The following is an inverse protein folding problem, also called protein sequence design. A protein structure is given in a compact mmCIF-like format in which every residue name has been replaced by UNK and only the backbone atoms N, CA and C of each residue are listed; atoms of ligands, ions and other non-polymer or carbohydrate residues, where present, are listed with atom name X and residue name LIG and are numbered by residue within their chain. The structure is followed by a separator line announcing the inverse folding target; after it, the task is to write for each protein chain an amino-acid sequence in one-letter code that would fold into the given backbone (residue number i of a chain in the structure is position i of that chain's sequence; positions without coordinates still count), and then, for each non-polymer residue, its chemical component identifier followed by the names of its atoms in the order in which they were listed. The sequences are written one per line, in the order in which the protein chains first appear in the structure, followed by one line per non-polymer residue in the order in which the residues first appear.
data_IF_229148411927
#
_entry.id   IF_229148411927
#
_cell.length_a   1.000
_cell.length_b   1.000
_cell.length_c   1.000
_cell.angle_alpha   90.00
_cell.angle_beta   90.00
_cell.angle_gamma   90.00
#
_symmetry.space_group_name_H-M   'P 1'
#
loop_
_entity.id
_entity.type
_entity.pdbx_description
1 polymer ?
#
# COMPACT_ATOMS: atom_id res chain seq x y z
N UNK A 1 17.60 18.56 17.20
CA UNK A 1 17.43 17.55 17.89
C UNK A 1 18.62 16.45 17.60
N UNK A 2 18.80 16.09 16.09
CA UNK A 2 19.43 15.37 15.14
C UNK A 2 20.67 15.32 15.87
N UNK A 3 21.95 16.92 16.28
CA UNK A 3 22.59 17.22 17.01
C UNK A 3 22.70 16.34 18.30
N UNK A 4 21.98 16.69 19.07
CA UNK A 4 21.59 16.06 20.06
C UNK A 4 21.60 14.53 20.46
N UNK A 5 21.76 14.15 19.41
CA UNK A 5 21.43 12.14 19.73
C UNK A 5 23.29 12.24 18.88
N UNK A 6 23.35 13.14 18.11
CA UNK A 6 24.88 12.40 17.72
C UNK A 6 26.09 12.59 19.02
N UNK A 7 25.52 14.09 19.75
CA UNK A 7 26.61 14.49 20.67
C UNK A 7 26.00 13.24 22.47
N UNK A 8 24.82 12.91 22.00
CA UNK A 8 24.90 11.95 23.47
C UNK A 8 25.10 10.49 23.28
N UNK A 9 26.07 9.75 22.19
CA UNK A 9 26.61 8.83 21.81
C UNK A 9 27.95 8.27 22.53
N UNK A 10 28.46 7.39 23.11
CA UNK A 10 29.63 6.88 23.10
C UNK A 10 30.58 7.15 21.91
N UNK A 11 30.15 6.77 20.51
CA UNK A 11 30.60 7.25 19.61
C UNK A 11 29.48 8.47 18.57
N UNK A 12 30.46 9.88 18.97
CA UNK A 12 29.38 11.13 17.90
C UNK A 12 29.50 10.70 16.56
N UNK A 13 30.07 9.61 15.73
CA UNK A 13 29.57 9.36 14.16
C UNK A 13 28.23 8.73 13.86
N UNK A 14 27.60 9.44 13.19
CA UNK A 14 26.81 9.00 12.21
C UNK A 14 26.42 7.69 12.11
N UNK A 15 25.32 7.01 12.21
CA UNK A 15 24.79 5.75 11.84
C UNK A 15 24.59 5.96 10.02
N UNK A 16 24.43 5.22 9.09
CA UNK A 16 23.86 5.17 7.90
C UNK A 16 22.29 5.24 7.78
N UNK A 17 21.29 5.17 8.52
CA UNK A 17 19.95 5.83 8.89
C UNK A 17 19.85 7.05 9.84
N UNK A 18 21.00 7.65 10.39
CA UNK A 18 20.58 9.23 11.13
C UNK A 18 21.46 9.87 9.79
N UNK A 19 22.38 9.77 9.56
CA UNK A 19 22.82 10.49 8.05
C UNK A 19 21.84 10.27 7.60
N UNK A 20 21.03 9.37 6.96
CA UNK A 20 19.94 9.68 5.36
C UNK A 20 18.93 10.36 5.90
N UNK A 21 18.57 10.01 7.37
CA UNK A 21 17.64 11.44 7.97
C UNK A 21 18.00 12.56 8.50
N UNK A 22 19.01 12.71 8.69
CA UNK A 22 19.57 13.86 8.68
C UNK A 22 19.74 14.95 7.17
N UNK A 23 19.93 14.15 6.38
CA UNK A 23 19.88 14.43 4.44
C UNK A 23 18.92 14.57 4.40
N UNK A 24 17.78 13.99 4.40
CA UNK A 24 16.55 14.16 4.29
C UNK A 24 15.40 15.11 5.28
N UNK A 25 15.99 15.63 6.40
CA UNK A 25 15.60 16.35 7.24
C UNK A 25 16.08 18.08 6.58
N UNK A 26 17.07 18.32 5.19
CA UNK A 26 17.10 19.38 4.69
C UNK A 26 17.07 18.67 2.97
N UNK A 27 16.63 17.95 2.59
CA UNK A 27 16.30 17.82 1.76
C UNK A 27 14.94 18.39 0.97
N UNK A 28 14.87 19.17 -0.10
CA UNK A 28 13.72 20.41 -0.45
C UNK A 28 12.69 19.69 -1.29
N UNK A 29 13.28 18.46 -2.11
CA UNK A 29 11.73 17.75 -2.51
C UNK A 29 10.88 17.12 -1.09
N UNK A 30 12.07 16.16 -0.30
CA UNK A 30 11.34 15.36 0.80
C UNK A 30 10.46 16.51 1.95
N UNK A 31 11.06 17.85 2.08
CA UNK A 31 10.12 18.80 2.99
C UNK A 31 8.98 19.40 2.22
N UNK A 32 9.29 19.29 1.21
CA UNK A 32 8.20 19.59 0.00
C UNK A 32 6.90 18.64 0.47
N UNK A 33 7.34 17.44 0.18
CA UNK A 33 6.09 15.98 0.90
C UNK A 33 5.71 16.22 1.76
N UNK A 34 6.86 16.37 2.97
CA UNK A 34 6.46 16.03 4.51
C UNK A 34 5.60 17.67 4.38
N UNK A 35 5.50 18.69 3.73
CA UNK A 35 4.49 19.90 4.35
C UNK A 35 3.39 19.60 4.01
N UNK A 36 3.10 19.25 2.54
CA UNK A 36 1.83 18.72 1.84
C UNK A 36 1.13 17.86 2.78
N UNK A 37 1.77 16.67 2.77
CA UNK A 37 1.36 15.64 3.90
C UNK A 37 0.35 16.61 5.45
N UNK A 38 1.56 17.40 6.46
CA UNK A 38 0.92 18.04 7.20
C UNK A 38 -0.30 18.85 7.30
N UNK A 39 0.04 19.98 5.72
CA UNK A 39 -1.46 20.95 5.44
C UNK A 39 -2.72 19.45 5.19
N UNK A 40 -2.53 18.51 4.48
CA UNK A 40 -3.43 17.34 4.64
C UNK A 40 -4.15 16.79 5.32
N UNK A 41 -2.98 16.49 6.59
CA UNK A 41 -3.12 15.71 7.79
C UNK A 41 -4.33 17.08 8.82
N UNK A 42 -3.90 18.39 8.63
CA UNK A 42 -4.85 19.42 9.54
C UNK A 42 -5.49 19.94 8.76
N UNK A 43 -6.16 19.98 7.61
CA UNK A 43 -7.36 20.30 6.77
C UNK A 43 -8.00 19.40 6.55
N UNK A 44 -8.00 17.67 6.12
CA UNK A 44 -8.96 16.80 6.61
C UNK A 44 -8.40 15.92 7.11
N UNK A 45 -7.14 15.27 7.85
CA UNK A 45 -7.57 13.67 8.05
C UNK A 45 -7.66 14.01 9.58
N UNK A 46 -7.13 15.42 10.51
CA UNK A 46 -8.30 15.31 11.83
C UNK A 46 -9.54 15.50 12.04
N UNK A 47 -9.60 16.71 11.17
CA UNK A 47 -11.38 17.12 10.82
C UNK A 47 -11.89 15.88 10.83
N UNK A 48 -11.95 14.77 10.14
CA UNK A 48 -11.82 14.18 9.77
C UNK A 48 -12.49 12.99 10.82
N UNK A 49 -10.94 12.55 11.52
CA UNK A 49 -10.96 11.61 12.53
C UNK A 49 -11.76 12.27 14.11
N UNK A 50 -11.99 13.65 13.91
CA UNK A 50 -12.73 14.02 15.18
C UNK A 50 -13.98 14.02 15.21
N UNK A 51 -14.48 13.63 13.58
CA UNK A 51 -15.98 12.97 13.60
C UNK A 51 -16.54 11.85 13.32
N UNK A 52 -15.33 10.94 13.11
CA UNK A 52 -15.59 9.66 13.80
C UNK A 52 -15.15 8.60 14.92
N UNK A 53 -13.82 9.79 15.30
CA UNK A 53 -13.43 9.05 16.32
C UNK A 53 -13.20 9.79 17.78
N UNK A 54 -13.87 11.44 17.77
CA UNK A 54 -13.71 12.11 18.90
C UNK A 54 -15.24 11.99 19.88
N UNK A 55 -15.11 12.92 20.55
CA UNK A 55 -15.58 12.26 22.13
C UNK A 55 -17.40 12.55 21.50
N UNK A 56 -18.36 11.56 21.71
CA UNK A 56 -19.77 11.11 21.23
C UNK A 56 -19.95 10.80 19.90
N UNK A 57 -19.03 10.11 19.39
CA UNK A 57 -18.95 9.19 18.17
C UNK A 57 -19.17 7.69 18.58
N UNK A 58 -19.11 7.73 19.26
CA UNK A 58 -19.13 5.81 20.39
C UNK A 58 -20.29 5.41 19.39
N UNK A 59 -21.62 6.01 19.60
CA UNK A 59 -22.87 5.44 18.94
C UNK A 59 -22.91 5.66 17.47
N UNK A 60 -22.06 6.26 16.74
CA UNK A 60 -22.21 6.42 15.19
C UNK A 60 -22.44 5.61 14.71
N UNK A 61 -23.14 4.67 13.81
CA UNK A 61 -22.96 4.01 12.35
C UNK A 61 -22.17 4.16 11.61
N UNK A 62 -21.44 3.72 10.57
CA UNK A 62 -20.55 3.72 9.64
C UNK A 62 -21.85 3.99 8.30
N UNK A 63 -22.81 3.23 8.69
CA UNK A 63 -23.45 3.47 7.56
C UNK A 63 -24.54 5.47 7.45
N UNK A 64 -23.96 5.97 8.50
CA UNK A 64 -24.51 7.22 8.46
C UNK A 64 -23.67 8.17 8.44
N UNK A 65 -22.45 7.50 7.53
CA UNK A 65 -21.03 8.53 7.60
C UNK A 65 -21.21 9.45 5.64
N UNK A 66 -22.24 8.48 4.80
CA UNK A 66 -22.30 9.19 3.58
C UNK A 66 -22.24 10.51 3.56
N UNK A 67 -23.12 11.49 4.40
CA UNK A 67 -23.28 12.84 4.17
C UNK A 67 -21.63 13.76 4.48
N UNK A 68 -20.65 12.85 5.56
CA UNK A 68 -19.39 13.11 6.01
C UNK A 68 -18.40 13.13 4.84
N UNK A 69 -18.26 12.12 4.07
CA UNK A 69 -17.97 11.49 2.51
C UNK A 69 -18.08 12.46 1.25
N UNK A 70 -19.22 12.88 1.51
CA UNK A 70 -19.64 14.01 0.35
C UNK A 70 -18.91 15.13 1.02
N UNK A 71 -19.39 15.68 2.23
CA UNK A 71 -18.33 16.82 2.53
C UNK A 71 -16.96 16.90 2.30
N UNK A 72 -16.17 15.94 2.18
CA UNK A 72 -14.72 15.58 2.62
C UNK A 72 -14.50 15.84 0.91
N UNK A 73 -15.10 15.70 -0.18
CA UNK A 73 -14.94 15.35 -1.50
C UNK A 73 -15.30 17.13 -1.94
N UNK A 74 -16.42 17.63 -1.69
CA UNK A 74 -16.73 18.96 -2.18
C UNK A 74 -15.82 20.00 -1.12
N UNK A 75 -15.10 19.62 -0.44
CA UNK A 75 -14.34 20.18 0.62
C UNK A 75 -12.72 20.30 -0.13
N UNK A 76 -12.08 18.99 -0.30
CA UNK A 76 -11.08 18.87 -1.04
C UNK A 76 -11.19 19.46 -2.63
N UNK A 77 -12.23 19.59 -3.07
CA UNK A 77 -12.80 20.14 -4.95
C UNK A 77 -12.91 21.58 -4.80
N UNK A 78 -12.81 22.41 -3.43
CA UNK A 78 -13.01 23.71 -3.29
C UNK A 78 -11.74 23.79 -2.91
N UNK A 79 -10.43 23.45 -2.45
CA UNK A 79 -9.16 23.67 -2.23
C UNK A 79 -8.80 23.57 -3.79
N UNK A 80 -9.07 22.77 -4.49
CA UNK A 80 -8.49 22.43 -5.96
C UNK A 80 -8.78 24.05 -6.28
N UNK A 81 -10.24 23.92 -6.63
CA UNK A 81 -10.59 25.18 -7.54
C UNK A 81 -9.97 26.57 -6.71
N UNK A 82 -10.14 26.36 -5.97
CA UNK A 82 -8.67 27.77 -4.82
C UNK A 82 -8.18 27.41 -3.51
N UNK A 83 -7.23 27.00 -4.32
CA UNK A 83 -5.49 26.86 -3.35
C UNK A 83 -5.83 27.90 -2.95
N UNK A 84 -6.30 29.35 -2.46
CA UNK A 84 -6.33 30.46 -1.78
C UNK A 84 -6.52 30.29 -0.14
N UNK A 85 -7.33 29.07 -0.39
CA UNK A 85 -8.01 28.52 0.71
C UNK A 85 -6.60 28.27 2.26
N UNK A 86 -5.96 27.88 1.66
CA UNK A 86 -4.72 27.65 2.01
C UNK A 86 -3.41 28.23 2.42
N UNK A 87 -3.31 28.57 1.59
CA UNK A 87 -2.06 29.46 0.51
C UNK A 87 -2.54 30.96 0.27
N UNK A 88 -3.83 31.36 0.85
CA UNK A 88 -4.03 32.76 0.38
C UNK A 88 -3.37 33.83 1.52
N UNK A 89 -3.16 35.03 1.70
CA UNK A 89 -3.33 35.93 2.71
C UNK A 89 -4.38 36.02 3.48
N UNK A 90 -5.28 35.86 3.36
CA UNK A 90 -6.34 35.75 4.55
C UNK A 90 -6.61 33.83 5.07
N UNK A 91 -6.01 33.22 4.40
CA UNK A 91 -6.00 32.13 4.73
C UNK A 91 -6.00 31.73 6.19
N UNK A 92 -7.42 30.73 7.20
CA UNK A 92 -7.28 30.82 8.48
C UNK A 92 -7.97 29.19 8.35
N UNK A 93 -7.73 28.71 9.36
CA UNK A 93 -8.54 27.51 9.88
C UNK A 93 -10.02 27.07 9.77
N UNK A 94 -10.63 28.54 9.36
CA UNK A 94 -12.12 28.35 9.38
C UNK A 94 -12.46 28.38 8.07
N UNK A 95 -11.39 28.24 7.25
CA UNK A 95 -11.68 28.45 5.94
C UNK A 95 -11.15 27.14 5.08
N UNK A 96 -9.64 27.17 5.93
CA UNK A 96 -8.71 25.71 5.23
C UNK A 96 -9.38 24.04 5.95
N UNK A 97 -10.04 24.34 7.03
CA UNK A 97 -10.44 22.59 7.53
C UNK A 97 -11.58 21.99 7.46
N UNK A 98 -11.59 21.04 7.02
CA UNK A 98 -13.39 20.84 6.65
C UNK A 98 -13.99 20.91 7.94
N UNK A 99 -13.86 21.18 8.74
CA UNK A 99 -14.92 21.10 9.98
C UNK A 99 -14.71 22.84 10.74
N UNK A 100 -13.87 23.37 10.01
CA UNK A 100 -13.61 24.96 10.55
C UNK A 100 -13.33 25.05 11.65
N UNK A 101 -12.77 24.40 12.24
CA UNK A 101 -12.06 24.53 13.40
C UNK A 101 -10.33 24.83 13.65
N UNK A 102 -9.66 25.08 14.65
CA UNK A 102 -8.64 24.88 14.83
C UNK A 102 -7.63 23.91 14.22
N UNK A 103 -6.52 24.04 13.73
CA UNK A 103 -5.69 22.95 13.68
C UNK A 103 -4.69 22.50 15.04
N UNK A 104 -4.91 21.18 14.86
CA UNK A 104 -4.69 20.18 15.62
C UNK A 104 -3.16 20.29 16.75
N UNK A 105 -2.67 20.73 15.36
CA UNK A 105 -1.24 20.68 15.97
C UNK A 105 -0.82 22.41 15.25
N UNK A 106 -1.02 23.34 15.70
CA UNK A 106 -0.73 24.93 15.29
C UNK A 106 0.69 25.44 15.16
N UNK A 107 1.86 24.40 15.70
CA UNK A 107 2.74 24.99 15.52
C UNK A 107 3.56 23.72 14.44
N UNK A 108 3.22 22.68 13.73
CA UNK A 108 3.40 22.36 12.87
C UNK A 108 3.17 23.01 11.64
N UNK A 109 1.93 23.52 11.47
CA UNK A 109 1.06 24.61 10.66
C UNK A 109 2.00 26.08 10.64
N UNK A 110 2.11 26.02 11.55
CA UNK A 110 3.05 27.56 11.61
C UNK A 110 4.55 26.79 10.85
N UNK A 111 5.03 25.84 11.33
CA UNK A 111 6.52 25.56 11.13
C UNK A 111 6.28 25.51 9.31
N UNK A 112 5.18 24.48 8.73
CA UNK A 112 4.93 24.47 7.38
C UNK A 112 4.89 25.94 6.71
N UNK A 113 4.37 27.08 7.18
CA UNK A 113 4.11 28.21 6.61
C UNK A 113 5.31 28.84 6.20
N UNK A 114 6.27 28.84 7.44
CA UNK A 114 7.51 29.46 7.50
C UNK A 114 8.62 28.94 6.36
N UNK A 115 8.34 27.47 5.99
CA UNK A 115 9.12 26.72 4.95
C UNK A 115 8.49 27.32 3.91
N UNK A 116 7.35 27.87 3.47
CA UNK A 116 6.81 27.95 2.03
C UNK A 116 7.72 28.37 1.28
N UNK A 117 8.19 30.06 1.71
CA UNK A 117 9.01 30.25 0.67
C UNK A 117 10.35 29.60 0.50
N UNK A 118 11.00 28.67 1.08
CA UNK A 118 12.44 28.15 0.74
C UNK A 118 11.43 26.71 -0.50
N UNK A 119 10.22 26.25 -0.76
CA UNK A 119 9.70 25.19 -0.95
C UNK A 119 9.16 25.95 -2.43
N UNK A 120 9.76 25.54 -3.56
CA UNK A 120 9.36 26.17 -4.78
C UNK A 120 8.01 25.47 -5.36
N UNK A 121 7.74 23.98 -5.17
CA UNK A 121 6.99 23.09 -5.12
C UNK A 121 6.25 22.96 -4.42
N UNK A 122 5.55 23.78 -3.07
CA UNK A 122 4.73 23.62 -2.36
C UNK A 122 3.60 23.20 -2.88
N UNK A 123 3.37 24.53 -3.69
CA UNK A 123 1.66 24.20 -4.09
C UNK A 123 1.30 23.17 -5.49
N UNK A 124 1.84 23.21 -5.96
CA UNK A 124 1.68 22.10 -6.97
C UNK A 124 1.66 20.37 -6.52
N UNK A 125 2.59 20.71 -5.45
CA UNK A 125 2.46 19.24 -4.51
C UNK A 125 1.75 19.07 -3.84
N UNK A 126 1.05 19.94 -3.16
CA UNK A 126 0.03 19.91 -2.19
C UNK A 126 -1.19 19.58 -2.95
N UNK A 127 -1.59 20.23 -4.30
CA UNK A 127 -2.65 20.16 -5.32
C UNK A 127 -2.83 18.83 -5.77
N UNK A 128 -1.36 17.98 -6.38
CA UNK A 128 -1.30 16.68 -6.75
C UNK A 128 -1.91 15.64 -6.02
N UNK A 129 -1.63 16.07 -4.34
CA UNK A 129 -2.03 14.89 -3.06
C UNK A 129 -3.08 15.29 -3.11
N UNK A 130 -3.62 16.41 -3.10
CA UNK A 130 -5.06 16.80 -3.01
C UNK A 130 -6.19 15.79 -4.14
N UNK A 131 -5.69 15.68 -5.19
CA UNK A 131 -5.99 15.09 -6.26
C UNK A 131 -6.72 13.85 -6.21
N UNK A 132 -4.36 12.70 -5.87
CA UNK A 132 -4.76 11.92 -5.39
C UNK A 132 -5.83 11.34 -4.33
N UNK A 133 -6.26 12.29 -3.08
CA UNK A 133 -6.76 12.00 -2.26
C UNK A 133 -8.35 12.35 -2.83
N UNK A 134 -8.88 13.05 -3.48
CA UNK A 134 -9.92 13.18 -4.07
C UNK A 134 -10.37 11.69 -4.74
N UNK A 135 -9.78 11.38 -5.34
CA UNK A 135 -10.06 10.20 -6.60
C UNK A 135 -10.33 8.51 -5.57
N UNK A 136 -9.31 8.67 -4.35
CA UNK A 136 -9.05 7.58 -3.56
C UNK A 136 -10.99 7.80 -2.59
N UNK A 137 -10.90 8.77 -2.42
CA UNK A 137 -12.33 9.28 -1.17
C UNK A 137 -13.68 9.02 -2.26
N UNK A 138 -13.55 9.62 -3.62
CA UNK A 138 -14.47 8.61 -4.59
C UNK A 138 -14.52 7.64 -4.58
N UNK A 139 -13.50 6.82 -5.07
CA UNK A 139 -13.66 5.05 -4.87
C UNK A 139 -14.29 4.80 -3.41
N UNK A 140 -13.24 5.45 -2.43
CA UNK A 140 -13.84 4.63 -0.85
C UNK A 140 -15.70 5.14 -0.75
N UNK A 141 -16.17 6.21 -1.27
CA UNK A 141 -17.26 6.60 -1.04
C UNK A 141 -18.47 6.06 -1.95
N UNK A 142 -18.11 5.19 -2.74
CA UNK A 142 -19.21 4.55 -3.61
C UNK A 142 -20.38 4.16 -3.42
N UNK A 143 -20.28 3.32 -2.33
CA UNK A 143 -21.14 2.71 -2.03
C UNK A 143 -22.22 3.65 -0.87
N UNK A 144 -21.79 4.68 -0.95
CA UNK A 144 -22.30 5.57 -0.23
C UNK A 144 -23.14 6.96 -0.98
N UNK A 145 -22.89 6.53 -2.52
CA UNK A 145 -23.65 7.30 -3.30
C UNK A 145 -25.22 7.01 -3.05
N UNK A 146 -25.65 8.84 -3.37
CA UNK A 146 -27.44 9.13 -3.69
C UNK A 146 -28.09 7.77 -4.45
N UNK A 147 -29.13 6.78 -4.12
CA UNK A 147 -29.93 6.26 -4.47
C UNK A 147 -29.12 5.02 -4.39
N UNK A 148 -27.81 4.94 -4.00
CA UNK A 148 -27.28 3.58 -3.51
C UNK A 148 -28.03 2.74 -2.84
N UNK A 149 -27.62 1.60 -2.34
CA UNK A 149 -28.61 0.80 -1.13
C UNK A 149 -28.17 1.03 0.05
N UNK A 150 -26.94 1.77 0.42
CA UNK A 150 -26.94 2.41 1.85
C UNK A 150 -27.96 3.44 1.99
N UNK A 151 -27.92 4.14 1.13
CA UNK A 151 -28.85 5.73 0.84
C UNK A 151 -30.26 5.36 0.74
N UNK A 152 -31.01 4.03 0.06
CA UNK A 152 -32.41 3.80 0.34
C UNK A 152 -32.38 3.07 1.37
N UNK A 153 -31.31 2.55 2.06
CA UNK A 153 -31.58 1.92 3.67
C UNK A 153 -32.38 2.82 4.58
N UNK A 154 -33.47 1.80 5.25
CA UNK A 154 -34.44 2.33 6.12
C UNK A 154 -33.57 2.86 7.59
N UNK A 155 -34.01 3.29 8.36
CA UNK A 155 -33.67 3.53 9.94
C UNK A 155 -33.38 2.09 10.27
N UNK A 156 -34.44 1.04 10.34
CA UNK A 156 -34.65 -0.25 10.98
C UNK A 156 -33.52 -1.12 10.67
N UNK A 157 -33.09 -0.84 8.74
CA UNK A 157 -32.37 -1.59 8.40
C UNK A 157 -31.22 -0.91 8.75
N UNK A 158 -30.68 0.20 8.57
CA UNK A 158 -29.79 0.61 9.07
C UNK A 158 -29.11 0.68 10.80
N UNK A 159 -30.29 -0.22 11.68
CA UNK A 159 -30.25 -0.16 13.14
C UNK A 159 -29.65 -1.65 13.50
N UNK A 160 -30.35 -2.37 12.51
CA UNK A 160 -30.29 -4.20 12.33
C UNK A 160 -28.43 -4.65 11.36
N UNK A 161 -28.16 -3.60 11.20
CA UNK A 161 -26.77 -3.63 10.04
C UNK A 161 -26.04 -2.75 11.07
N UNK A 162 -26.12 -2.44 11.99
CA UNK A 162 -25.42 -1.25 13.19
C UNK A 162 -23.89 -1.77 13.23
N UNK A 163 -22.90 -0.90 12.71
CA UNK A 163 -21.34 -0.92 12.48
C UNK A 163 -20.88 0.40 12.94
N UNK A 164 -19.16 0.12 13.77
CA UNK A 164 -18.98 1.12 14.13
C UNK A 164 -18.43 1.78 13.40
N UNK A 165 -18.19 3.08 13.48
CA UNK A 165 -18.03 4.13 12.35
C UNK A 165 -16.24 3.66 12.05
N UNK A 166 -15.43 3.18 12.66
CA UNK A 166 -14.05 2.21 12.70
C UNK A 166 -14.11 1.14 13.35
N UNK A 167 -12.75 0.44 12.54
CA UNK A 167 -12.48 -0.66 12.80
C UNK A 167 -11.61 -0.94 14.11
N UNK A 168 -11.12 0.12 15.07
CA UNK A 168 -10.63 0.47 15.83
C UNK A 168 -10.93 -0.85 16.79
N UNK A 169 -11.61 -1.22 17.13
CA UNK A 169 -12.05 -2.62 18.20
C UNK A 169 -11.72 -3.97 18.09
N UNK A 170 -11.68 -3.96 16.66
CA UNK A 170 -11.71 -5.28 16.33
C UNK A 170 -9.83 -5.53 15.80
N UNK A 171 -9.20 -4.12 15.17
CA UNK A 171 -7.86 -4.31 15.21
C UNK A 171 -7.35 -3.86 16.47
N UNK A 172 -7.65 -3.54 17.28
CA UNK A 172 -7.63 -3.91 19.24
C UNK A 172 -7.95 -5.63 19.73
N UNK A 173 -8.92 -6.26 19.02
CA UNK A 173 -8.95 -7.44 19.57
C UNK A 173 -7.81 -8.43 18.95
N UNK A 174 -7.80 -8.03 17.69
CA UNK A 174 -6.57 -8.69 16.55
C UNK A 174 -5.29 -8.44 17.77
N UNK A 175 -5.05 -7.20 17.76
CA UNK A 175 -3.68 -6.77 18.61
C UNK A 175 -3.27 -7.99 20.03
N UNK A 176 -4.42 -7.65 20.56
CA UNK A 176 -4.95 -8.35 22.16
C UNK A 176 -4.21 -10.33 21.57
N UNK A 177 -4.91 -10.39 20.64
CA UNK A 177 -4.77 -11.72 20.35
C UNK A 177 -3.66 -12.34 20.14
N UNK A 178 -2.81 -11.48 19.17
CA UNK A 178 -1.18 -11.13 18.57
C UNK A 178 -0.43 -11.64 19.40
N UNK A 179 -0.86 -10.62 20.56
CA UNK A 179 0.19 -10.83 22.02
C UNK A 179 -0.62 -12.01 22.89
N UNK A 180 -1.20 -12.46 23.12
CA UNK A 180 -1.76 -13.41 23.77
C UNK A 180 -1.26 -14.66 22.89
N UNK A 181 -1.35 -15.24 21.49
CA UNK A 181 -0.84 -16.04 21.00
C UNK A 181 1.40 -16.35 21.35
N UNK A 182 1.94 -15.22 21.35
CA UNK A 182 3.44 -14.60 21.11
C UNK A 182 3.26 -15.79 22.66
N UNK A 183 2.67 -14.97 23.59
CA UNK A 183 3.47 -15.26 25.19
C UNK A 183 2.60 -17.08 25.65
N UNK A 184 1.86 -17.80 24.46
CA UNK A 184 1.11 -19.22 24.09
C UNK A 184 0.87 -19.43 23.28
N UNK A 185 2.10 -20.10 22.87
CA UNK A 185 1.78 -20.87 21.45
C UNK A 185 0.73 -22.09 21.28
N UNK A 186 0.67 -22.73 22.27
CA UNK A 186 -0.03 -23.63 22.26
C UNK A 186 -1.85 -23.42 22.27
N UNK A 187 -1.73 -21.88 22.74
CA UNK A 187 -3.38 -22.05 22.95
C UNK A 187 -4.56 -21.64 21.66
N UNK A 188 -5.03 -22.29 21.69
CA UNK A 188 -5.87 -22.38 20.35
C UNK A 188 -7.09 -21.06 20.34
N UNK A 189 -7.42 -20.93 18.66
CA UNK A 189 -8.16 -20.09 18.54
C UNK A 189 -9.05 -19.86 19.24
N UNK A 190 -10.19 -21.62 19.79
CA UNK A 190 -11.17 -21.55 20.69
C UNK A 190 -10.96 -21.15 21.77
N UNK A 191 -10.26 -21.73 22.81
CA UNK A 191 -9.63 -21.57 23.95
C UNK A 191 -9.38 -19.73 24.19
N UNK A 192 -9.16 -18.86 23.09
CA UNK A 192 -8.65 -17.91 23.46
C UNK A 192 -9.80 -16.70 23.04
N UNK A 193 -10.89 -16.93 22.15
CA UNK A 193 -12.12 -16.52 21.81
C UNK A 193 -13.35 -16.78 23.63
N UNK A 194 -12.60 -17.86 23.77
CA UNK A 194 -13.80 -18.39 25.28
C UNK A 194 -13.38 -17.36 26.19
N UNK A 195 -11.41 -17.15 26.65
CA UNK A 195 -11.23 -16.33 27.35
C UNK A 195 -12.17 -14.98 27.63
N UNK A 196 -11.60 -14.38 25.82
CA UNK A 196 -11.75 -13.25 26.06
C UNK A 196 -13.38 -12.48 26.04
N UNK A 197 -14.44 -14.07 25.66
CA UNK A 197 -15.92 -13.72 25.95
C UNK A 197 -16.05 -13.61 27.82
N UNK A 198 -15.42 -15.08 28.16
CA UNK A 198 -15.54 -15.03 29.48
C UNK A 198 -15.48 -13.22 30.49
N UNK A 199 -14.23 -12.59 29.82
CA UNK A 199 -14.02 -11.83 31.10
C UNK A 199 -14.58 -10.27 29.83
N UNK A 200 -14.54 -10.32 28.92
CA UNK A 200 -16.05 -9.10 28.17
C UNK A 200 -17.31 -9.11 28.85
N UNK A 201 -17.81 -10.56 28.83
CA UNK A 201 -19.38 -10.48 29.95
C UNK A 201 -19.19 -10.63 31.09
N UNK A 202 -17.89 -10.49 31.67
CA UNK A 202 -18.25 -10.59 33.24
C UNK A 202 -19.14 -11.56 33.66
N UNK A 203 -18.41 -13.20 32.88
CA UNK A 203 -19.41 -13.94 33.10
C UNK A 203 -18.59 -14.75 34.47
N UNK A 204 -17.28 -14.70 35.25
CA UNK A 204 -17.41 -14.89 36.44
C UNK A 204 -18.47 -14.71 37.91
N UNK A 205 -18.83 -12.94 37.66
CA UNK A 205 -19.77 -12.61 38.46
C UNK A 205 -21.10 -12.67 38.26
N UNK A 206 -21.21 -13.73 37.10
CA UNK A 206 -22.85 -13.92 36.92
C UNK A 206 -22.39 -15.54 37.18
N UNK A 207 -21.68 -16.42 37.42
CA UNK A 207 -21.72 -17.31 37.94
C UNK A 207 -21.55 -17.72 39.22
N UNK A 208 -20.37 -16.66 39.94
CA UNK A 208 -20.98 -16.55 41.33
C UNK A 208 -22.30 -16.01 41.98
N UNK A 209 -23.32 -15.28 41.00
CA UNK A 209 -24.55 -14.94 41.74
C UNK A 209 -25.37 -15.78 41.41
N UNK A 210 -25.22 -16.66 40.90
CA UNK A 210 -26.74 -17.44 39.77
C UNK A 210 -26.02 -18.96 39.96
N UNK A 211 -25.11 -19.70 39.82
CA UNK A 211 -24.54 -20.72 39.57
C UNK A 211 -24.91 -21.99 40.77
N UNK A 212 -25.94 -22.86 40.62
CA UNK A 212 -25.28 -23.73 42.07
C UNK A 212 -24.29 -24.76 41.37
N UNK A 213 -23.84 -25.81 42.31
CA UNK A 213 -23.23 -27.31 42.53
C UNK A 213 -22.96 -27.53 40.58
N UNK A 214 -25.03 -28.13 40.67
CA UNK A 214 -25.43 -28.57 39.62
C UNK A 214 -24.48 -28.36 38.09
N UNK A 215 -25.12 -26.43 37.85
CA UNK A 215 -24.77 -25.91 37.21
C UNK A 215 -22.97 -25.86 36.23
N UNK A 216 -22.06 -25.80 38.09
CA UNK A 216 -21.32 -26.18 37.73
C UNK A 216 -20.66 -27.56 36.88
N UNK A 217 -21.60 -28.69 37.25
CA UNK A 217 -21.08 -30.09 37.04
C UNK A 217 -21.29 -30.33 35.56
N UNK A 218 -22.57 -29.63 35.45
CA UNK A 218 -23.02 -29.46 34.08
C UNK A 218 -21.61 -29.04 32.62
N UNK A 219 -21.47 -27.70 33.28
CA UNK A 219 -20.32 -26.63 32.31
C UNK A 219 -19.05 -27.68 32.40
N UNK A 220 -18.42 -28.81 33.48
CA UNK A 220 -17.58 -29.27 33.09
C UNK A 220 -17.56 -30.13 32.22
N UNK A 221 -18.92 -30.98 32.02
CA UNK A 221 -19.39 -32.25 31.89
C UNK A 221 -18.83 -31.63 29.73
N UNK A 222 -19.85 -30.79 29.74
CA UNK A 222 -19.62 -30.08 28.02
C UNK A 222 -18.57 -29.42 28.04
N UNK A 223 -17.93 -29.01 28.68
CA UNK A 223 -16.05 -28.55 28.15
C UNK A 223 -15.51 -29.97 27.64
N UNK A 224 -15.37 -31.02 28.36
CA UNK A 224 -14.96 -32.19 28.32
C UNK A 224 -15.44 -32.86 26.74
N UNK A 225 -17.28 -32.50 26.73
CA UNK A 225 -17.64 -32.97 25.26
C UNK A 225 -17.04 -32.36 24.08
N UNK A 226 -16.99 -30.94 24.38
CA UNK A 226 -16.47 -30.19 23.05
C UNK A 226 -15.12 -30.30 22.77
N UNK A 227 -13.93 -30.55 24.13
CA UNK A 227 -12.40 -30.91 24.37
C UNK A 227 -12.43 -32.33 23.21
N UNK A 228 -13.49 -33.44 23.64
CA UNK A 228 -13.37 -34.72 22.93
C UNK A 228 -13.69 -34.36 21.78
N UNK A 229 -14.26 -33.43 20.90
CA UNK A 229 -15.23 -33.40 19.65
C UNK A 229 -14.04 -33.24 18.23
N UNK A 230 -12.82 -33.36 18.59
CA UNK A 230 -11.58 -32.96 17.42
C UNK A 230 -12.06 -31.97 17.34
N UNK A 231 -13.02 -30.77 17.01
CA UNK A 231 -12.71 -29.82 16.33
C UNK A 231 -11.82 -28.86 16.17
N UNK A 232 -10.76 -28.79 17.17
CA UNK A 232 -9.38 -28.05 16.81
C UNK A 232 -8.78 -28.94 16.29
N UNK A 233 -8.73 -29.84 15.88
CA UNK A 233 -7.83 -30.83 15.04
C UNK A 233 -8.30 -30.82 13.64
N UNK A 234 -9.46 -31.19 13.58
CA UNK A 234 -9.79 -30.29 12.18
C UNK A 234 -9.77 -29.19 11.72
N UNK A 235 -9.38 -27.80 12.41
CA UNK A 235 -9.28 -26.68 11.54
C UNK A 235 -7.78 -26.62 11.55
N UNK A 236 -6.96 -27.13 12.31
CA UNK A 236 -5.93 -27.39 12.00
C UNK A 236 -5.27 -28.46 10.63
N UNK A 237 -6.23 -29.39 10.88
CA UNK A 237 -6.19 -29.71 9.27
C UNK A 237 -6.61 -29.15 7.85
N UNK A 238 -7.86 -28.18 7.99
CA UNK A 238 -8.20 -27.33 7.26
C UNK A 238 -6.82 -26.40 7.09
N UNK A 239 -6.57 -26.03 7.89
CA UNK A 239 -5.38 -24.49 7.38
C UNK A 239 -4.20 -25.09 7.20
N UNK A 240 -3.71 -27.01 7.15
CA UNK A 240 -3.03 -27.04 6.57
C UNK A 240 -3.25 -27.30 5.17
N UNK A 241 -4.07 -28.03 4.92
CA UNK A 241 -5.13 -28.23 3.35
C UNK A 241 -4.67 -26.76 2.80
N UNK A 242 -5.54 -25.32 3.41
CA UNK A 242 -5.20 -24.52 2.31
C UNK A 242 -3.62 -23.84 2.64
N UNK A 243 -2.43 -24.30 3.25
CA UNK A 243 -1.64 -23.77 2.98
C UNK A 243 -0.66 -24.26 1.94
N UNK A 244 -0.86 -25.89 1.87
CA UNK A 244 -0.54 -26.82 0.70
C UNK A 244 -1.47 -25.97 -0.40
N UNK A 245 -2.46 -26.07 -0.95
CA UNK A 245 -3.18 -25.26 -1.97
C UNK A 245 -2.22 -23.88 -2.45
N UNK A 246 -2.47 -23.41 -1.12
CA UNK A 246 -1.50 -21.53 -1.72
C UNK A 246 -0.57 -21.86 -2.27
N UNK A 247 0.65 -22.46 -1.26
CA UNK A 247 2.05 -23.25 -1.93
C UNK A 247 1.76 -23.76 -3.69
N UNK A 248 0.86 -24.90 -3.74
CA UNK A 248 0.91 -24.88 -4.79
C UNK A 248 0.50 -24.17 -6.61
N UNK A 249 -0.59 -23.16 -5.62
CA UNK A 249 -0.87 -21.94 -6.74
C UNK A 249 0.56 -20.76 -6.70
N UNK A 250 1.25 -21.25 -6.00
CA UNK A 250 2.08 -20.17 -6.04
C UNK A 250 3.04 -20.99 -6.78
N UNK A 251 3.29 -22.15 -6.78
CA UNK A 251 4.65 -22.89 -7.83
C UNK A 251 3.78 -22.99 -9.12
N UNK A 252 2.54 -23.20 -9.00
CA UNK A 252 1.67 -22.73 -10.54
C UNK A 252 1.82 -21.16 -11.34
N UNK A 253 1.83 -20.35 -10.04
CA UNK A 253 2.09 -19.44 -10.66
C UNK A 253 3.88 -19.27 -10.84
N UNK A 254 4.72 -19.64 -10.48
CA UNK A 254 5.96 -19.35 -10.67
C UNK A 254 6.37 -20.10 -11.97
N UNK A 255 6.23 -21.14 -12.34
CA UNK A 255 5.73 -22.29 -13.59
C UNK A 255 5.51 -21.02 -14.79
N UNK A 256 4.50 -20.76 -14.71
CA UNK A 256 3.88 -20.01 -15.50
C UNK A 256 4.29 -18.58 -16.17
N UNK A 257 5.50 -17.77 -14.95
CA UNK A 257 5.84 -16.80 -15.73
C UNK A 257 7.13 -17.27 -16.47
N UNK A 258 7.51 -18.76 -15.42
CA UNK A 258 9.32 -18.90 -16.30
C UNK A 258 8.85 -19.29 -17.78
N UNK A 259 7.55 -20.01 -17.97
CA UNK A 259 7.14 -20.39 -19.05
C UNK A 259 7.02 -19.49 -20.13
N UNK A 260 6.27 -18.17 -19.63
CA UNK A 260 5.64 -17.03 -20.64
C UNK A 260 7.53 -16.53 -20.55
N UNK A 261 8.21 -16.16 -19.42
CA UNK A 261 9.40 -15.81 -20.38
C UNK A 261 10.49 -16.40 -21.35
N UNK A 262 10.38 -17.57 -20.91
CA UNK A 262 10.87 -18.45 -22.28
C UNK A 262 10.12 -18.42 -23.56
N UNK A 263 9.08 -18.65 -23.76
CA UNK A 263 8.08 -18.26 -25.09
C UNK A 263 8.86 -16.43 -25.64
N UNK A 264 8.48 -15.50 -24.69
CA UNK A 264 9.11 -14.41 -24.99
C UNK A 264 10.49 -13.88 -25.22
N UNK A 265 11.21 -14.96 -24.74
CA UNK A 265 13.06 -15.11 -25.10
C UNK A 265 12.67 -15.56 -26.86
N UNK A 266 12.34 -16.54 -26.94
CA UNK A 266 12.29 -17.36 -28.12
C UNK A 266 11.88 -16.38 -29.30
N UNK A 267 10.38 -15.89 -29.23
CA UNK A 267 9.87 -14.80 -30.07
C UNK A 267 10.72 -13.41 -30.45
N UNK A 268 11.66 -12.83 -29.09
CA UNK A 268 12.77 -11.71 -29.16
C UNK A 268 13.72 -12.01 -30.07
N UNK A 269 13.85 -13.66 -29.95
CA UNK A 269 15.14 -13.79 -30.75
C UNK A 269 14.64 -14.22 -31.93
N UNK A 270 13.83 -14.48 -32.57
CA UNK A 270 13.42 -15.12 -33.62
C UNK A 270 12.81 -13.52 -34.51
N UNK A 271 12.71 -12.11 -34.43
CA UNK A 271 12.51 -11.08 -34.56
C UNK A 271 13.26 -10.68 -35.49
N UNK A 272 12.82 -10.04 -36.43
CA UNK A 272 13.67 -9.61 -37.67
C UNK A 272 14.52 -8.43 -37.41
N UNK A 273 15.41 -8.16 -37.31
CA UNK A 273 15.76 -6.74 -36.97
C UNK A 273 16.14 -5.96 -38.48
N UNK A 274 15.56 -4.39 -37.98
CA UNK A 274 15.08 -3.45 -39.25
C UNK A 274 17.00 -2.83 -39.28
N UNK A 275 17.24 -2.42 -40.44
CA UNK A 275 18.42 -1.72 -40.94
C UNK A 275 18.58 -0.31 -40.74
N UNK A 276 19.30 0.16 -40.48
CA UNK A 276 19.46 1.88 -40.02
C UNK A 276 18.71 2.80 -40.52
N UNK A 277 18.40 2.53 -41.89
CA UNK A 277 17.75 3.41 -42.84
C UNK A 277 16.85 3.74 -42.33
N UNK A 278 16.02 2.57 -41.90
CA UNK A 278 14.37 2.28 -41.69
C UNK A 278 13.73 2.68 -40.60
N UNK A 279 14.82 2.87 -39.15
CA UNK A 279 14.44 2.98 -38.02
C UNK A 279 14.05 4.33 -37.67
N UNK A 280 14.45 5.62 -38.61
CA UNK A 280 13.92 6.89 -38.11
C UNK A 280 12.25 6.98 -38.51
N UNK A 281 11.55 5.43 -39.45
CA UNK A 281 10.00 5.65 -39.38
C UNK A 281 9.05 4.49 -38.28
N UNK A 282 9.93 4.12 -37.81
CA UNK A 282 9.48 2.99 -36.67
C UNK A 282 8.34 4.20 -35.53
N UNK A 283 7.41 3.17 -35.06
CA UNK A 283 6.52 3.40 -34.05
C UNK A 283 7.41 2.98 -32.95
N UNK A 284 6.92 3.55 -31.79
CA UNK A 284 7.40 3.28 -30.62
C UNK A 284 7.21 1.71 -29.91
N UNK A 285 5.93 1.46 -30.63
CA UNK A 285 6.17 -0.26 -30.66
C UNK A 285 7.19 -1.18 -31.04
N UNK A 286 7.27 -0.69 -32.19
CA UNK A 286 8.00 -1.69 -32.99
C UNK A 286 9.53 -1.15 -32.67
N UNK A 287 10.14 0.04 -31.69
CA UNK A 287 11.41 0.22 -31.24
C UNK A 287 11.51 -0.42 -30.40
N UNK A 288 10.75 -1.06 -28.97
CA UNK A 288 10.46 -1.57 -28.10
C UNK A 288 10.84 -2.80 -28.80
N UNK A 289 9.86 -3.52 -29.60
CA UNK A 289 10.38 -4.88 -29.81
C UNK A 289 11.60 -5.21 -30.74
N UNK A 290 12.22 -3.77 -31.32
CA UNK A 290 13.84 -4.36 -32.14
C UNK A 290 15.15 -4.18 -30.70
N UNK A 291 14.07 -2.97 -29.55
CA UNK A 291 15.28 -2.86 -28.15
C UNK A 291 15.19 -4.04 -27.85
N UNK A 292 14.02 -5.30 -27.54
CA UNK A 292 14.02 -6.52 -26.83
C UNK A 292 14.56 -7.59 -28.11
N UNK A 293 14.37 -7.15 -28.97
CA UNK A 293 15.17 -8.07 -29.67
C UNK A 293 17.10 -8.09 -29.66
N UNK A 294 17.38 -7.36 -29.75
CA UNK A 294 18.60 -7.09 -29.52
C UNK A 294 19.05 -7.31 -27.78
N UNK A 295 18.67 -7.06 -26.80
CA UNK A 295 18.66 -7.60 -25.03
C UNK A 295 18.51 -9.04 -25.39
N UNK A 296 17.95 -9.80 -26.08
CA UNK A 296 17.61 -10.97 -26.20
C UNK A 296 18.63 -11.39 -26.77
N UNK A 297 19.60 -10.77 -27.69
CA UNK A 297 20.64 -11.70 -28.27
C UNK A 297 21.76 -11.17 -27.78
N UNK A 298 22.13 -10.79 -26.25
CA UNK A 298 22.89 -10.24 -25.90
C UNK A 298 23.84 -8.57 -25.93
N UNK A 299 23.07 -7.99 -26.34
CA UNK A 299 24.05 -6.82 -26.88
C UNK A 299 24.05 -6.10 -25.36
N UNK A 300 25.18 -5.73 -24.90
CA UNK A 300 24.97 -5.15 -23.46
C UNK A 300 24.62 -3.65 -23.66
N UNK A 301 24.19 -2.97 -22.34
CA UNK A 301 23.93 -1.91 -22.44
C UNK A 301 22.54 -1.43 -22.40
N UNK A 302 21.77 -2.33 -23.37
CA UNK A 302 20.27 -2.02 -23.07
C UNK A 302 19.32 -1.72 -21.76
N UNK A 303 19.49 -0.94 -21.72
CA UNK A 303 18.07 -0.66 -20.03
C UNK A 303 16.33 -1.20 -21.00
N UNK A 304 15.87 -1.45 -20.10
CA UNK A 304 14.53 -2.05 -20.08
C UNK A 304 13.90 -0.52 -20.62
N UNK A 305 12.52 -1.20 -20.81
CA UNK A 305 11.99 0.39 -21.75
C UNK A 305 11.70 1.78 -21.79
N UNK A 306 10.85 0.88 -20.22
CA UNK A 306 10.62 2.22 -19.30
C UNK A 306 11.43 3.15 -18.73
N UNK A 307 12.68 2.96 -19.07
CA UNK A 307 13.67 3.51 -18.75
C UNK A 307 14.19 4.72 -19.58
N UNK A 308 13.59 4.60 -20.87
CA UNK A 308 13.51 5.74 -22.20
C UNK A 308 11.95 6.68 -22.02
N UNK A 309 12.42 7.44 -21.46
CA UNK A 309 10.69 8.38 -21.76
C UNK A 309 10.36 9.23 -22.86
N UNK A 310 11.59 9.72 -23.97
CA UNK A 310 10.90 10.36 -24.99
C UNK A 310 11.57 9.39 -26.12
N UNK A 311 10.84 9.03 -27.40
CA UNK A 311 10.91 8.80 -28.50
C UNK A 311 12.24 8.81 -29.00
N UNK A 312 12.88 9.81 -28.82
CA UNK A 312 14.13 10.16 -29.51
C UNK A 312 15.42 9.47 -28.61
N UNK A 313 15.64 9.58 -27.14
CA UNK A 313 15.91 8.24 -26.38
C UNK A 313 16.34 6.95 -27.03
N UNK A 314 14.85 6.31 -27.15
CA UNK A 314 14.50 5.01 -27.68
C UNK A 314 15.04 4.86 -29.22
N UNK A 315 15.00 5.48 -29.92
CA UNK A 315 15.92 5.87 -31.37
C UNK A 315 17.11 5.48 -31.03
N UNK A 316 17.68 6.55 -30.55
CA UNK A 316 19.16 6.67 -29.56
C UNK A 316 19.87 5.63 -29.66
N UNK A 317 19.25 4.78 -28.62
CA UNK A 317 19.32 3.38 -28.10
C UNK A 317 19.78 2.32 -28.78
N UNK A 318 18.26 2.26 -29.73
CA UNK A 318 18.48 1.27 -31.15
C UNK A 318 19.22 1.32 -32.03
N UNK A 319 19.91 2.68 -32.27
CA UNK A 319 20.79 2.92 -33.08
C UNK A 319 22.46 2.48 -32.75
N UNK A 320 22.34 2.78 -31.11
CA UNK A 320 23.94 2.56 -30.34
C UNK A 320 23.28 1.02 -30.79
N UNK A 321 22.79 0.12 -30.48
CA UNK A 321 22.33 -1.26 -30.51
C UNK A 321 22.78 -1.64 -31.86
N UNK A 322 22.54 -1.44 -32.82
CA UNK A 322 22.37 -1.72 -33.64
C UNK A 322 24.01 -1.49 -34.42
N UNK A 323 24.85 -0.71 -34.14
CA UNK A 323 26.20 -0.21 -34.23
C UNK A 323 26.97 -1.15 -33.67
N UNK A 324 26.87 -1.39 -32.45
CA UNK A 324 27.30 -2.65 -31.50
C UNK A 324 27.14 -4.16 -32.27
N UNK A 325 26.23 -4.23 -32.72
CA UNK A 325 25.52 -6.01 -33.03
C UNK A 325 26.04 -6.02 -34.51
N UNK A 326 26.19 -5.00 -35.71
CA UNK A 326 27.04 -5.10 -36.31
C UNK A 326 28.37 -4.99 -36.57
N UNK A 327 29.01 -4.30 -35.35
CA UNK A 327 30.46 -4.65 -35.47
C UNK A 327 31.14 -5.51 -34.82
N UNK A 328 30.13 -6.15 -33.82
CA UNK A 328 30.02 -7.67 -33.27
C UNK A 328 29.88 -8.79 -34.17
N UNK A 329 28.97 -8.35 -35.02
CA UNK A 329 28.14 -9.71 -35.91
C UNK A 329 29.29 -10.78 -36.64
N UNK A 330 30.35 -10.38 -36.85
CA UNK A 330 31.25 -11.00 -37.82
C UNK A 330 32.04 -11.99 -36.53
N UNK A 331 32.77 -11.42 -35.25
CA UNK A 331 32.93 -12.24 -34.23
C UNK A 331 32.29 -13.74 -33.67
N UNK A 332 30.78 -13.47 -33.64
CA UNK A 332 30.10 -14.30 -33.35
C UNK A 332 29.90 -15.86 -33.73
N UNK A 333 30.45 -15.79 -35.22
CA UNK A 333 30.59 -17.26 -35.77
C UNK A 333 30.95 -18.11 -35.18
N UNK A 334 31.48 -18.24 -34.11
CA UNK A 334 31.96 -19.20 -33.27
C UNK A 334 31.67 -19.10 -31.59
N UNK A 335 30.04 -19.03 -31.62
CA UNK A 335 30.06 -19.89 -30.09
C UNK A 335 28.60 -20.27 -30.34
N UNK A 336 28.20 -21.59 -29.87
CA UNK A 336 27.30 -23.09 -29.72
C UNK A 336 26.65 -22.14 -29.06
N UNK A 337 25.06 -21.93 -29.34
CA UNK A 337 23.87 -21.53 -28.81
C UNK A 337 23.56 -22.05 -27.38
N UNK A 338 23.95 -21.03 -26.34
CA UNK A 338 23.70 -22.11 -24.61
C UNK A 338 23.12 -23.40 -25.21
N UNK A 339 23.75 -24.15 -24.58
CA UNK A 339 22.89 -25.47 -24.83
C UNK A 339 21.77 -25.85 -24.30
N UNK A 340 21.03 -24.58 -23.46
CA UNK A 340 19.95 -24.74 -23.13
C UNK A 340 19.16 -23.50 -23.08
N UNK A 341 17.50 -23.38 -23.47
CA UNK A 341 16.89 -21.77 -22.85
C UNK A 341 16.79 -21.97 -21.68
N UNK A 342 16.96 -23.39 -20.79
CA UNK A 342 16.76 -23.65 -19.58
C UNK A 342 17.70 -22.36 -18.46
N UNK A 343 18.76 -22.19 -19.23
CA UNK A 343 19.93 -21.31 -17.86
C UNK A 343 19.57 -20.44 -18.03
N UNK A 344 19.02 -19.50 -19.57
CA UNK A 344 19.15 -17.80 -19.42
C UNK A 344 17.37 -17.03 -19.02
N UNK A 345 16.72 -18.66 -18.28
CA UNK A 345 15.62 -18.14 -17.98
C UNK A 345 15.55 -17.24 -16.36
N UNK A 346 16.08 -17.85 -15.57
CA UNK A 346 16.38 -17.64 -14.37
C UNK A 346 16.73 -16.18 -13.94
N UNK A 347 17.70 -15.80 -15.11
CA UNK A 347 18.21 -14.04 -15.31
C UNK A 347 17.20 -13.08 -15.42
N UNK A 348 16.72 -13.70 -16.70
CA UNK A 348 15.13 -12.99 -17.09
C UNK A 348 14.15 -12.47 -15.96
N UNK A 349 14.18 -13.91 -15.38
CA UNK A 349 13.01 -13.54 -13.85
C UNK A 349 13.42 -13.02 -13.32
N UNK A 350 14.94 -12.88 -12.55
CA UNK A 350 15.48 -11.75 -11.61
C UNK A 350 15.08 -10.39 -11.94
N UNK A 351 15.74 -10.00 -13.08
CA UNK A 351 15.29 -8.73 -13.65
C UNK A 351 14.20 -8.35 -14.13
N UNK A 352 13.01 -9.45 -14.31
CA UNK A 352 11.50 -8.29 -14.40
C UNK A 352 10.93 -8.74 -12.82
N UNK A 353 11.85 -9.35 -11.91
CA UNK A 353 11.24 -9.20 -10.31
C UNK A 353 11.64 -7.58 -9.71
N UNK A 354 13.04 -7.21 -10.24
CA UNK A 354 13.21 -5.47 -10.22
C UNK A 354 12.05 -4.68 -10.65
N UNK A 355 11.88 -5.13 -12.01
CA UNK A 355 10.68 -4.43 -12.48
C UNK A 355 9.00 -4.43 -11.63
N UNK A 356 8.68 -5.65 -11.18
CA UNK A 356 7.60 -5.89 -10.43
C UNK A 356 7.75 -4.89 -9.41
N UNK A 357 8.45 -4.89 -8.74
CA UNK A 357 8.89 -4.25 -7.08
C UNK A 357 9.30 -2.73 -7.50
N UNK A 358 9.35 -2.01 -8.17
CA UNK A 358 9.74 -0.67 -8.98
C UNK A 358 8.33 0.02 -9.33
N UNK A 359 7.16 -0.97 -10.04
CA UNK A 359 6.09 -0.85 -10.39
C UNK A 359 5.27 -0.28 -9.33
N UNK A 360 5.03 -1.14 -8.14
CA UNK A 360 4.55 -1.48 -7.02
C UNK A 360 4.32 -0.61 -5.74
N UNK A 361 5.78 0.11 -6.63
CA UNK A 361 6.41 1.67 -5.15
C UNK A 361 5.66 2.59 -6.06
N UNK A 362 5.08 2.75 -7.21
CA UNK A 362 4.21 4.27 -7.72
C UNK A 362 3.10 3.86 -7.23
#
# INVERSE_FOLDING_TARGET
MMELIQWSKQNPSLTNIEKNLRDALHDIPTLTELAAMVIYKMVITHPYLRQVRGPGTESTNILDLGPLHHAIRDHIQSILDNPGLIFGCDASYETATLDGLEWVDPEAMKAVFELIPSLPHIIPITLAFFRGALTTWTRFSVEFAPGGLIDACSATERQLAWMPSTNDANEGALGAYRVAIRGKPSLTLHQYNSQAMFRRNDTQNFMDAVFTDEDHAYIMREARRIDSSGEEARKREQIVEFRIQTAEMQRVKADAKVQKAAKDLRENLARVLVPLSEMEALTIPLIHDQLNAYRARGVPNISVNSKYRLKADKLGALKEAFRWYEANRVTATVSPVPQSLSDMVPAIVEEWRDEEDAEMEE
#
